data_IF_960771408624
#
_entry.id   IF_960771408624
#
_cell.length_a   1.000
_cell.length_b   1.000
_cell.length_c   1.000
_cell.angle_alpha   90.00
_cell.angle_beta   90.00
_cell.angle_gamma   90.00
#
_symmetry.space_group_name_H-M   'P 1'
#
loop_
_entity.id
_entity.type
_entity.pdbx_description
1 polymer ?
#
# COMPACT_ATOMS: atom_id res chain seq x y z
N UNK A 1 -32.81 -7.25 -2.59
CA UNK A 1 -31.60 -7.14 -1.97
C UNK A 1 -31.15 -6.12 -3.10
N UNK A 2 -31.10 -4.85 -2.38
CA UNK A 2 -30.00 -3.99 -2.94
C UNK A 2 -28.41 -4.34 -2.43
N UNK A 3 -27.57 -4.49 -3.35
CA UNK A 3 -26.19 -4.66 -3.11
C UNK A 3 -26.23 -3.40 -2.49
N UNK A 4 -25.96 -2.94 -1.41
CA UNK A 4 -25.02 -1.88 -0.65
C UNK A 4 -23.49 -1.67 -1.55
N UNK A 5 -23.68 -0.86 -2.85
CA UNK A 5 -21.89 -1.26 -3.29
C UNK A 5 -20.90 -0.37 -2.21
N UNK A 6 -19.98 -1.54 -1.51
CA UNK A 6 -18.89 -0.68 -0.31
C UNK A 6 -18.31 0.44 -0.82
N UNK A 7 -18.54 1.22 0.53
CA UNK A 7 -17.63 2.68 0.23
C UNK A 7 -16.28 2.30 0.31
N UNK A 8 -15.30 2.79 -1.28
CA UNK A 8 -14.06 2.83 -1.12
C UNK A 8 -13.63 3.78 -1.24
N UNK A 9 -12.38 4.13 -0.54
CA UNK A 9 -11.82 5.55 -0.30
C UNK A 9 -9.86 4.92 -0.43
N UNK A 10 -9.25 5.37 -1.49
CA UNK A 10 -7.98 5.11 -1.30
C UNK A 10 -7.19 6.21 -0.86
N UNK A 11 -6.44 5.68 0.20
CA UNK A 11 -5.49 6.82 1.15
C UNK A 11 -4.20 6.95 1.12
N UNK A 12 -3.76 6.04 0.41
CA UNK A 12 -2.26 5.93 0.12
C UNK A 12 -2.25 4.44 -0.58
N UNK A 13 -1.10 4.82 -1.53
CA UNK A 13 -0.32 3.38 -2.36
C UNK A 13 1.18 3.60 -3.07
N UNK A 14 1.33 2.66 -2.90
CA UNK A 14 2.97 2.39 -3.14
C UNK A 14 3.87 2.09 -4.11
N UNK A 15 3.62 3.13 -4.93
CA UNK A 15 4.33 3.29 -6.52
C UNK A 15 5.77 2.22 -6.09
N UNK A 16 6.58 2.80 -5.59
CA UNK A 16 7.85 2.37 -5.34
C UNK A 16 7.90 0.36 -5.18
N UNK A 17 6.94 0.65 -4.35
CA UNK A 17 6.88 -1.59 -4.10
C UNK A 17 6.77 -2.14 -5.54
N UNK A 18 5.67 -1.77 -6.14
CA UNK A 18 5.69 -2.05 -7.73
C UNK A 18 6.64 -2.06 -8.53
N UNK A 19 7.53 -0.88 -8.44
CA UNK A 19 8.99 -0.73 -9.26
C UNK A 19 10.17 -1.32 -8.62
N UNK A 20 10.27 -1.97 -7.37
CA UNK A 20 11.02 -2.47 -6.71
C UNK A 20 10.71 -4.11 -6.35
N UNK A 21 9.92 -4.46 -6.45
CA UNK A 21 9.35 -5.94 -6.18
C UNK A 21 8.35 -6.88 -7.41
N UNK A 22 9.06 -7.86 -7.33
CA UNK A 22 7.56 -8.45 -7.89
C UNK A 22 6.79 -8.82 -6.41
N UNK A 23 5.29 -8.87 -6.97
CA UNK A 23 4.24 -8.91 -5.55
C UNK A 23 4.02 -10.34 -6.17
N UNK A 24 3.92 -11.89 -5.29
CA UNK A 24 4.04 -12.67 -5.28
C UNK A 24 1.59 -13.29 -4.99
N UNK A 25 1.85 -12.75 -3.83
CA UNK A 25 0.39 -12.71 -3.24
C UNK A 25 0.51 -11.44 -2.17
N UNK A 26 -1.46 -11.54 -1.85
CA UNK A 26 -1.82 -10.16 -1.50
C UNK A 26 -2.53 -10.40 -0.12
N UNK A 27 -2.48 -10.00 1.09
CA UNK A 27 -3.57 -9.98 2.20
C UNK A 27 -4.14 -8.90 2.60
N UNK A 28 -5.58 -8.83 2.79
CA UNK A 28 -6.18 -7.46 3.63
C UNK A 28 -5.89 -7.68 4.92
N UNK A 29 -5.74 -6.62 5.72
CA UNK A 29 -4.85 -5.90 6.84
C UNK A 29 -6.20 -5.14 7.41
N UNK A 30 -6.39 -5.21 9.13
CA UNK A 30 -6.56 -4.37 9.58
C UNK A 30 -5.95 -3.70 10.44
N UNK A 31 -6.11 -2.68 11.09
CA UNK A 31 -4.93 -1.82 11.89
C UNK A 31 -5.35 -1.06 13.11
N UNK A 32 -4.77 -1.55 14.13
CA UNK A 32 -4.82 -0.90 15.20
C UNK A 32 -4.19 1.03 15.48
N UNK A 33 -5.26 1.57 15.59
CA UNK A 33 -5.30 3.11 15.28
C UNK A 33 -5.45 3.87 15.93
N UNK A 34 -4.95 5.40 16.31
CA UNK A 34 -5.36 6.14 17.67
C UNK A 34 -6.50 7.07 16.87
N UNK A 35 -7.16 7.68 17.57
CA UNK A 35 -8.03 8.82 16.73
C UNK A 35 -7.56 9.56 16.21
N UNK A 36 -6.18 10.35 16.51
CA UNK A 36 -5.62 11.48 15.19
C UNK A 36 -5.00 10.34 14.10
N UNK A 37 -4.24 9.33 14.13
CA UNK A 37 -4.02 8.63 13.20
C UNK A 37 -5.18 8.14 12.10
N UNK A 38 -6.21 7.69 12.32
CA UNK A 38 -7.68 7.84 11.55
C UNK A 38 -8.35 8.80 10.85
N UNK A 39 -7.80 10.18 11.68
CA UNK A 39 -8.10 11.46 11.25
C UNK A 39 -7.24 12.00 10.33
N UNK A 40 -6.32 11.99 10.65
CA UNK A 40 -4.99 12.04 9.33
C UNK A 40 -4.71 11.06 7.98
N UNK A 41 -5.32 9.44 8.43
CA UNK A 41 -5.72 8.21 7.12
C UNK A 41 -6.63 9.45 6.80
N UNK A 42 -7.90 9.81 7.17
CA UNK A 42 -9.23 10.28 6.44
C UNK A 42 -8.75 11.26 5.45
N UNK A 43 -7.75 11.97 5.94
CA UNK A 43 -7.33 13.36 5.14
C UNK A 43 -6.21 12.90 3.80
N UNK A 44 -6.03 11.57 3.70
CA UNK A 44 -5.09 11.25 2.88
C UNK A 44 -3.58 11.52 3.39
N UNK A 45 -3.03 12.21 4.32
CA UNK A 45 -1.78 12.28 4.76
C UNK A 45 -1.14 10.69 5.30
N UNK A 46 -1.00 10.07 4.70
CA UNK A 46 -0.44 8.89 5.23
C UNK A 46 0.62 8.33 3.82
N UNK A 47 1.85 7.80 4.08
CA UNK A 47 3.16 7.77 3.29
C UNK A 47 3.27 6.17 3.48
N UNK A 48 3.40 5.39 2.40
CA UNK A 48 4.11 3.95 3.20
C UNK A 48 5.21 3.60 2.42
N UNK A 49 5.91 4.61 1.80
CA UNK A 49 7.43 4.66 1.38
C UNK A 49 8.34 4.31 2.39
N UNK A 50 9.05 2.92 1.90
CA UNK A 50 9.94 2.25 2.70
C UNK A 50 9.33 2.05 3.92
N UNK A 51 7.82 1.52 3.99
CA UNK A 51 7.47 0.64 4.93
C UNK A 51 7.13 -0.49 4.64
N UNK A 52 7.23 -1.40 5.84
CA UNK A 52 7.44 -2.86 5.57
C UNK A 52 6.74 -3.53 6.80
N UNK A 53 6.18 -5.03 6.72
CA UNK A 53 5.66 -5.74 7.76
C UNK A 53 6.40 -6.38 8.29
N UNK A 54 6.25 -6.91 9.53
CA UNK A 54 7.26 -7.63 10.54
C UNK A 54 6.12 -8.59 11.58
N UNK A 55 6.49 -10.11 11.29
CA UNK A 55 5.90 -10.85 12.39
C UNK A 55 6.69 -11.34 13.27
N UNK A 56 6.62 -11.03 14.65
CA UNK A 56 7.50 -11.59 15.97
C UNK A 56 6.17 -11.65 17.25
N UNK A 57 6.73 -12.85 17.79
CA UNK A 57 5.82 -13.05 19.08
C UNK A 57 4.15 -13.20 18.73
N UNK A 58 3.85 -14.08 17.61
CA UNK A 58 2.60 -13.92 16.85
C UNK A 58 1.61 -13.01 16.58
N UNK A 59 2.42 -11.94 16.41
CA UNK A 59 1.86 -10.72 16.02
C UNK A 59 2.19 -10.27 14.63
N UNK A 60 1.44 -9.27 13.80
CA UNK A 60 2.26 -8.62 12.55
C UNK A 60 1.80 -7.25 13.05
N UNK A 61 3.17 -6.42 12.55
CA UNK A 61 3.43 -5.12 12.53
C UNK A 61 3.35 -4.58 11.26
N UNK A 62 3.06 -3.07 11.21
CA UNK A 62 3.61 -2.45 10.07
C UNK A 62 4.68 -1.02 10.39
N UNK A 63 5.49 -1.34 9.79
CA UNK A 63 6.91 -1.05 10.27
C UNK A 63 6.84 0.30 9.49
N UNK A 64 7.51 1.14 9.58
CA UNK A 64 8.27 2.85 9.03
C UNK A 64 6.98 3.54 8.13
N UNK A 65 5.60 2.77 8.26
CA UNK A 65 4.57 3.74 7.54
C UNK A 65 4.28 5.49 8.52
N UNK A 66 4.52 5.81 7.59
CA UNK A 66 4.01 7.59 8.07
C UNK A 66 2.90 8.18 8.11
N UNK A 67 2.39 8.37 9.31
CA UNK A 67 1.12 9.14 9.67
C UNK A 67 1.39 10.27 9.76
N UNK A 68 1.13 11.80 9.26
CA UNK A 68 1.38 12.99 9.38
C UNK A 68 1.00 13.24 10.78
N UNK A 69 1.15 14.07 11.61
CA UNK A 69 0.70 14.73 12.44
C UNK A 69 -0.88 15.29 12.41
N UNK A 70 -1.89 15.15 12.96
CA UNK A 70 -3.33 15.61 12.79
C UNK A 70 -3.34 16.91 13.35
N UNK A 71 -3.56 18.21 11.95
CA UNK A 71 -3.63 19.22 12.72
C UNK A 71 -4.23 19.84 13.60
N UNK A 72 -5.45 19.38 14.07
CA UNK A 72 -6.04 19.65 14.73
C UNK A 72 -5.97 19.19 16.51
N UNK A 73 -4.96 18.26 16.46
CA UNK A 73 -4.00 17.47 17.51
C UNK A 73 -3.37 17.81 18.36
N UNK A 74 -2.94 18.28 19.39
CA UNK A 74 -2.24 18.85 20.26
C UNK A 74 -1.34 17.73 20.43
N UNK A 75 -0.98 18.22 22.06
CA UNK A 75 0.33 17.54 23.04
C UNK A 75 -0.29 15.83 22.85
N UNK A 76 -1.54 15.29 22.82
CA UNK A 76 -1.99 13.76 22.26
C UNK A 76 -2.00 13.17 21.00
N UNK A 77 -0.95 14.11 20.25
CA UNK A 77 -0.79 13.18 18.72
C UNK A 77 -0.05 12.34 18.55
N UNK A 78 -0.31 11.72 18.22
CA UNK A 78 0.46 10.45 17.65
C UNK A 78 1.74 10.65 16.98
N UNK A 79 2.87 9.68 17.26
CA UNK A 79 4.37 9.62 16.67
C UNK A 79 4.07 9.08 15.43
N UNK A 80 5.12 9.86 14.38
CA UNK A 80 4.24 9.67 12.67
C UNK A 80 5.13 8.41 12.08
N UNK A 81 6.11 7.67 12.74
CA UNK A 81 6.54 6.61 12.39
C UNK A 81 6.48 5.57 13.30
N UNK A 82 5.53 5.60 14.18
CA UNK A 82 5.62 4.45 15.04
C UNK A 82 5.34 3.10 14.69
N UNK A 83 5.62 2.17 15.49
CA UNK A 83 4.88 0.87 14.14
C UNK A 83 3.20 0.75 15.09
N UNK A 84 2.49 0.25 14.37
CA UNK A 84 1.12 -0.02 14.09
C UNK A 84 0.73 -1.41 14.18
N UNK A 85 0.32 -2.44 15.07
CA UNK A 85 0.06 -3.21 15.14
C UNK A 85 -1.63 -4.03 13.68
N UNK A 86 -1.11 -4.83 13.26
CA UNK A 86 -1.77 -5.27 11.88
C UNK A 86 -2.50 -6.60 12.65
N UNK A 87 -4.02 -6.26 12.02
CA UNK A 87 -5.25 -7.07 12.15
C UNK A 87 -5.27 -8.35 11.26
N UNK A 88 -5.45 -9.33 11.31
CA UNK A 88 -5.06 -10.79 10.49
C UNK A 88 -5.41 -11.78 11.08
N UNK A 89 -6.36 -12.95 10.88
CA UNK A 89 -6.36 -13.87 11.15
C UNK A 89 -5.01 -14.73 11.78
N UNK A 90 -5.46 -15.74 12.21
CA UNK A 90 -4.56 -16.96 13.06
C UNK A 90 -3.34 -17.18 11.67
N UNK A 91 -4.57 -18.17 10.87
CA UNK A 91 -4.00 -18.45 9.83
C UNK A 91 -2.64 -17.55 8.84
N UNK A 92 -3.16 -16.23 8.46
CA UNK A 92 -2.58 -15.24 7.92
C UNK A 92 -1.61 -14.73 8.12
N UNK A 93 -1.42 -14.78 9.98
CA UNK A 93 -0.41 -14.52 10.59
C UNK A 93 1.17 -15.37 10.26
N UNK A 94 0.22 -17.08 10.83
CA UNK A 94 0.91 -17.96 10.22
C UNK A 94 1.80 -18.47 9.36
N UNK A 95 0.95 -17.87 7.92
CA UNK A 95 1.38 -18.33 6.49
C UNK A 95 2.69 -16.69 6.67
N UNK A 96 2.70 -15.40 6.82
CA UNK A 96 3.39 -14.16 6.84
C UNK A 96 4.37 -14.67 7.55
N UNK A 97 4.53 -15.58 8.87
CA UNK A 97 5.44 -15.66 9.50
C UNK A 97 6.31 -17.07 9.29
N UNK A 98 6.08 -17.38 8.37
CA UNK A 98 6.93 -18.56 7.34
C UNK A 98 7.50 -17.46 6.45
N UNK A 99 6.61 -16.92 5.21
CA UNK A 99 7.23 -16.40 4.68
C UNK A 99 7.55 -15.46 4.69
N UNK A 100 8.10 -14.50 5.99
CA UNK A 100 8.84 -13.57 6.11
C UNK A 100 10.53 -14.38 6.39
N UNK A 101 10.51 -15.78 7.06
CA UNK A 101 11.97 -15.79 6.76
C UNK A 101 12.50 -16.78 6.38
N UNK A 102 11.61 -16.94 4.61
CA UNK A 102 11.91 -17.02 3.44
C UNK A 102 12.91 -16.43 2.85
N UNK A 103 13.77 -16.31 2.68
CA UNK A 103 15.12 -16.16 1.69
C UNK A 103 14.79 -15.44 0.71
N UNK A 104 14.99 -14.11 0.49
CA UNK A 104 14.58 -12.90 -0.45
C UNK A 104 13.31 -12.61 -0.62
N UNK A 105 12.28 -12.86 0.33
CA UNK A 105 10.71 -12.51 0.35
C UNK A 105 10.74 -11.56 1.50
N UNK A 106 9.88 -10.42 1.67
CA UNK A 106 9.81 -9.22 2.17
C UNK A 106 8.23 -9.23 2.21
N UNK A 107 7.83 -8.43 3.32
CA UNK A 107 6.00 -7.88 3.04
C UNK A 107 6.08 -6.79 3.54
N UNK A 108 5.29 -5.74 1.94
CA UNK A 108 5.44 -4.49 1.68
C UNK A 108 3.95 -4.45 1.89
N UNK A 109 3.52 -2.89 2.57
CA UNK A 109 2.13 -2.64 2.47
C UNK A 109 2.01 -2.07 0.56
N UNK A 110 0.96 -2.45 0.10
CA UNK A 110 0.62 -2.09 -0.83
C UNK A 110 0.29 -0.53 -1.11
N UNK A 111 -1.23 -0.86 -0.20
CA UNK A 111 -2.24 0.10 -0.36
C UNK A 111 -2.65 0.60 0.91
N UNK A 112 -2.90 1.74 1.38
CA UNK A 112 -4.12 1.68 2.37
C UNK A 112 -5.28 2.68 1.84
N UNK A 113 -6.62 2.03 2.26
CA UNK A 113 -7.74 2.57 2.03
C UNK A 113 -9.11 2.24 3.03
N UNK A 114 -9.65 3.14 2.66
CA UNK A 114 -11.15 2.86 3.74
C UNK A 114 -12.22 2.36 2.79
N UNK A 115 -12.62 1.56 3.60
CA UNK A 115 -13.70 0.47 3.03
C UNK A 115 -14.83 0.21 4.52
N UNK A 116 -15.86 1.05 3.93
CA UNK A 116 -16.78 1.19 4.80
C UNK A 116 -16.70 1.82 5.96
N UNK A 117 -15.57 3.23 6.22
CA UNK A 117 -14.70 3.91 7.26
C UNK A 117 -14.38 2.91 8.39
N UNK A 118 -13.61 1.93 7.60
CA UNK A 118 -12.74 1.02 8.63
C UNK A 118 -11.72 1.62 7.49
N UNK A 119 -9.68 1.57 8.25
CA UNK A 119 -8.65 1.44 7.38
C UNK A 119 -8.42 -0.06 7.56
N UNK A 120 -7.92 0.01 6.00
CA UNK A 120 -7.30 -1.48 5.59
C UNK A 120 -6.06 -1.20 5.07
N UNK A 121 -5.18 -2.21 4.91
CA UNK A 121 -4.10 -2.09 4.32
C UNK A 121 -3.82 -3.50 3.44
N UNK A 122 -3.53 -3.20 2.26
CA UNK A 122 -3.30 -4.52 1.70
C UNK A 122 -1.79 -4.49 1.55
N UNK A 123 -1.27 -5.44 2.07
CA UNK A 123 -0.10 -6.34 2.47
C UNK A 123 0.69 -7.24 1.45
N UNK A 124 1.45 -7.38 0.28
CA UNK A 124 2.31 -7.85 -0.27
C UNK A 124 3.33 -8.76 -0.23
N UNK A 125 3.09 -10.00 -0.61
CA UNK A 125 4.62 -10.93 0.26
C UNK A 125 5.19 -11.03 -1.37
N UNK A 126 6.09 -9.87 -1.33
CA UNK A 126 7.05 -9.60 -2.44
C UNK A 126 8.18 -10.01 -2.13
N UNK A 127 9.13 -10.38 -3.97
CA UNK A 127 10.45 -10.40 -3.70
C UNK A 127 10.75 -9.47 -4.47
N UNK A 128 12.48 -9.17 -4.04
CA UNK A 128 13.10 -7.97 -4.36
C UNK A 128 13.62 -8.04 -5.97
N UNK A 129 13.12 -7.20 -6.81
CA UNK A 129 13.83 -6.93 -8.35
C UNK A 129 15.13 -7.14 -8.36
N UNK A 130 16.02 -7.75 -9.18
CA UNK A 130 17.28 -7.37 -9.69
C UNK A 130 17.54 -5.88 -10.33
N UNK A 131 18.73 -5.01 -11.08
CA UNK A 131 18.56 -4.08 -11.19
C UNK A 131 18.21 -4.35 -12.93
N UNK A 132 18.96 -5.24 -13.56
CA UNK A 132 18.08 -5.70 -15.04
C UNK A 132 16.70 -5.89 -15.10
N UNK A 133 15.69 -6.40 -14.16
CA UNK A 133 14.13 -6.87 -13.83
C UNK A 133 13.70 -4.73 -14.06
N UNK A 134 14.36 -4.17 -13.06
CA UNK A 134 13.95 -2.85 -12.51
C UNK A 134 14.09 -1.50 -14.20
N UNK A 135 15.14 -1.83 -15.18
CA UNK A 135 15.37 -1.57 -16.06
C UNK A 135 14.53 -2.04 -17.25
N UNK A 136 14.20 -3.14 -17.42
CA UNK A 136 13.12 -3.31 -18.21
C UNK A 136 11.37 -3.16 -17.98
N UNK A 137 11.15 -3.09 -16.79
CA UNK A 137 9.90 -2.72 -16.18
C UNK A 137 9.79 -1.36 -16.49
N UNK A 138 10.74 -0.62 -16.55
CA UNK A 138 11.08 0.78 -16.88
C UNK A 138 10.75 1.38 -18.07
N UNK A 139 11.18 0.41 -19.07
CA UNK A 139 11.08 0.45 -20.16
C UNK A 139 10.06 0.25 -21.22
N UNK A 140 9.51 -1.20 -20.49
CA UNK A 140 7.82 -1.15 -20.61
C UNK A 140 7.00 -0.07 -20.75
N UNK A 141 6.70 0.72 -19.18
CA UNK A 141 6.14 1.70 -18.51
C UNK A 141 6.03 2.88 -19.85
N UNK A 142 7.70 3.22 -20.05
CA UNK A 142 7.70 4.09 -20.65
C UNK A 142 7.14 3.63 -22.52
N UNK A 143 7.22 3.26 -23.13
CA UNK A 143 6.54 2.31 -24.11
C UNK A 143 5.46 2.44 -24.03
N UNK A 144 4.63 1.72 -23.15
CA UNK A 144 2.77 2.39 -22.91
C UNK A 144 2.58 3.22 -22.77
N UNK A 145 3.03 4.52 -22.07
CA UNK A 145 2.93 6.15 -22.07
C UNK A 145 3.16 6.53 -23.16
N UNK A 146 4.51 6.10 -23.89
CA UNK A 146 4.19 6.87 -25.51
C UNK A 146 3.37 6.08 -26.28
N UNK A 147 2.62 5.05 -26.56
CA UNK A 147 1.29 4.39 -27.49
C UNK A 147 0.69 5.21 -26.68
N UNK A 148 0.09 5.39 -25.47
CA UNK A 148 -1.19 6.14 -24.91
C UNK A 148 -0.94 7.60 -25.69
N UNK A 149 -0.07 8.19 -25.60
CA UNK A 149 0.30 9.57 -26.66
C UNK A 149 -0.05 9.31 -27.78
N UNK A 150 0.68 8.99 -27.99
CA UNK A 150 0.57 8.77 -29.83
C UNK A 150 -1.05 8.37 -30.12
N UNK A 151 -1.60 7.40 -29.53
CA UNK A 151 -3.23 7.27 -29.28
C UNK A 151 -3.81 8.36 -29.20
N UNK A 152 -3.77 9.29 -28.01
CA UNK A 152 -4.88 10.58 -27.89
C UNK A 152 -4.31 11.45 -28.70
N UNK A 153 -3.15 11.57 -29.43
CA UNK A 153 -3.02 12.68 -30.80
C UNK A 153 -3.82 12.21 -31.91
N UNK A 154 -3.88 11.06 -31.76
CA UNK A 154 -4.91 10.58 -33.18
C UNK A 154 -5.86 10.54 -33.38
N UNK A 155 -6.42 10.42 -31.97
CA UNK A 155 -7.64 10.83 -31.79
C UNK A 155 -8.19 12.23 -31.52
N UNK A 156 -7.66 13.21 -31.23
CA UNK A 156 -7.56 14.58 -31.31
C UNK A 156 -7.54 15.30 -33.05
N UNK A 157 -6.89 14.71 -33.56
CA UNK A 157 -7.23 15.03 -34.94
C UNK A 157 -8.38 14.81 -35.59
N UNK A 158 -8.94 13.80 -35.42
CA UNK A 158 -10.17 13.02 -35.84
C UNK A 158 -11.19 13.48 -35.55
N UNK A 159 -11.13 14.03 -34.36
CA UNK A 159 -12.61 15.44 -33.88
C UNK A 159 -12.58 16.60 -34.33
N UNK A 160 -11.37 17.16 -35.24
CA UNK A 160 -11.07 18.54 -35.59
C UNK A 160 -11.21 18.42 -37.19
N UNK A 161 -11.65 17.21 -38.05
CA UNK A 161 -12.36 17.55 -39.09
C UNK A 161 -13.90 16.79 -39.15
#
# INVERSE_FOLDING_TARGET
>A
MTQQKEAFKLVADNRKAYHDYFVLDRLEAGLVLTGTEIKSAREGRVQLRDAYADVYNGEAWLMNSHFSPYSHGNIYNHEPTKKRKLLLHRREIDKLSGKALEKGLTLIPLKMYLKNGLLKCELGICRGKKEHDKRAATKEREQTMEAKKAMSLRNSRHLNE
#
